data_IF_580335759409
#
_entry.id   IF_580335759409
#
_cell.length_a   1.000
_cell.length_b   1.000
_cell.length_c   1.000
_cell.angle_alpha   90.00
_cell.angle_beta   90.00
_cell.angle_gamma   90.00
#
_symmetry.space_group_name_H-M   'P 1'
#
loop_
_entity.id
_entity.type
_entity.pdbx_description
1 polymer ?
#
# COMPACT_ATOMS: atom_id res chain seq x y z
N UNK A 1 12.46 30.85 -8.77
CA UNK A 1 12.13 29.71 -9.02
C UNK A 1 11.57 29.33 -7.16
N UNK A 2 10.37 28.85 -6.94
CA UNK A 2 9.72 27.77 -5.69
C UNK A 2 10.38 26.70 -6.13
N UNK A 3 11.36 25.55 -5.38
CA UNK A 3 12.12 24.88 -5.66
C UNK A 3 10.49 24.10 -5.10
N UNK A 4 9.68 23.06 -5.93
CA UNK A 4 9.05 22.06 -5.26
C UNK A 4 9.25 21.53 -4.46
N UNK A 5 9.49 20.79 -2.97
CA UNK A 5 9.80 19.75 -2.29
C UNK A 5 9.32 18.37 -2.89
N UNK A 6 10.16 17.68 -3.31
CA UNK A 6 9.86 16.25 -4.01
C UNK A 6 9.28 15.69 -2.91
N UNK A 7 8.16 15.35 -2.91
CA UNK A 7 7.15 14.54 -1.92
C UNK A 7 7.95 12.90 -1.74
N UNK A 8 8.52 12.53 -0.96
CA UNK A 8 9.05 10.77 -1.09
C UNK A 8 8.30 10.20 0.17
N UNK A 9 7.85 9.26 0.12
CA UNK A 9 6.84 8.15 0.88
C UNK A 9 7.48 6.93 0.78
N UNK A 10 7.95 6.05 1.88
CA UNK A 10 7.90 4.71 1.65
C UNK A 10 6.61 3.98 2.90
N UNK A 11 6.58 2.95 2.52
CA UNK A 11 5.50 2.00 2.80
C UNK A 11 5.84 0.42 2.64
N UNK A 12 5.92 0.36 4.21
CA UNK A 12 6.49 -0.57 4.67
C UNK A 12 5.17 -2.01 4.78
N UNK A 13 5.44 -2.84 3.70
CA UNK A 13 4.24 -3.64 3.73
C UNK A 13 4.39 -4.83 4.82
N UNK A 14 3.36 -5.08 5.86
CA UNK A 14 3.10 -5.69 7.39
C UNK A 14 2.95 -6.55 7.33
N UNK A 15 1.86 -6.71 6.38
CA UNK A 15 0.75 -7.83 6.63
C UNK A 15 -0.01 -8.02 4.68
N UNK A 16 -0.52 -9.39 4.43
CA UNK A 16 -1.07 -9.22 3.44
C UNK A 16 -1.84 -10.66 3.23
N UNK A 17 -3.12 -10.68 2.45
CA UNK A 17 -4.09 -11.45 2.12
C UNK A 17 -4.28 -11.62 1.43
N UNK A 18 -5.07 -13.00 0.41
CA UNK A 18 -5.48 -12.81 -0.57
C UNK A 18 -6.92 -13.12 -0.73
N UNK A 19 -7.72 -12.81 -1.36
CA UNK A 19 -9.41 -12.30 -1.14
C UNK A 19 -9.59 -12.98 -2.79
N UNK A 20 -11.20 -12.91 -2.75
CA UNK A 20 -11.57 -12.86 -4.41
C UNK A 20 -11.63 -14.50 -4.92
N UNK A 21 -12.72 -14.67 -5.81
CA UNK A 21 -13.26 -16.11 -6.57
C UNK A 21 -12.42 -16.36 -7.39
N UNK A 22 -12.20 -17.94 -7.51
CA UNK A 22 -11.61 -17.93 -8.73
C UNK A 22 -11.87 -17.75 -9.98
N UNK A 23 -10.49 -17.23 -10.44
CA UNK A 23 -10.65 -16.15 -12.04
C UNK A 23 -10.56 -14.85 -11.91
N UNK A 24 -10.84 -13.76 -10.52
CA UNK A 24 -10.64 -12.35 -9.94
C UNK A 24 -9.94 -12.48 -8.61
N UNK A 25 -8.99 -13.13 -8.32
CA UNK A 25 -7.62 -13.08 -7.16
C UNK A 25 -7.74 -11.29 -7.07
N UNK A 26 -7.75 -11.09 -5.70
CA UNK A 26 -7.07 -9.32 -5.48
C UNK A 26 -6.36 -9.66 -3.87
N UNK A 27 -5.28 -9.07 -4.10
CA UNK A 27 -4.84 -8.73 -2.86
C UNK A 27 -4.72 -7.24 -1.64
N UNK A 28 -5.15 -7.45 -0.43
CA UNK A 28 -5.15 -6.14 0.79
C UNK A 28 -3.97 -6.50 0.82
N UNK A 29 -3.14 -5.03 1.50
CA UNK A 29 -2.23 -5.30 1.87
C UNK A 29 -2.07 -4.20 3.24
N UNK A 30 -1.66 -4.66 4.14
CA UNK A 30 -1.59 -3.57 5.43
C UNK A 30 -0.38 -2.87 5.50
N UNK A 31 -0.15 -1.25 5.15
CA UNK A 31 1.29 -0.99 4.91
C UNK A 31 1.60 0.17 6.26
N UNK A 32 2.55 0.29 6.56
CA UNK A 32 3.31 1.57 7.67
C UNK A 32 3.98 2.42 6.44
N UNK A 33 3.23 3.42 6.62
CA UNK A 33 3.87 4.46 5.68
C UNK A 33 5.15 5.63 6.97
N UNK A 34 6.35 5.98 5.98
CA UNK A 34 7.57 6.38 7.03
C UNK A 34 6.60 8.12 7.73
N UNK A 35 5.95 8.67 7.05
CA UNK A 35 5.12 9.06 8.02
C UNK A 35 4.23 8.96 9.14
N UNK A 36 4.37 8.04 9.37
CA UNK A 36 3.99 7.32 11.17
C UNK A 36 2.65 6.99 10.90
N UNK A 37 1.47 7.11 9.74
CA UNK A 37 0.39 6.70 9.12
C UNK A 37 0.36 5.11 8.55
N UNK A 38 -1.06 4.73 8.78
CA UNK A 38 -1.11 2.89 8.29
C UNK A 38 -2.11 3.20 6.84
N UNK A 39 -2.25 1.95 6.12
CA UNK A 39 -3.46 2.12 5.41
C UNK A 39 -3.67 0.41 4.78
N UNK A 40 -4.66 0.56 4.53
CA UNK A 40 -5.09 -1.22 3.36
C UNK A 40 -5.14 -0.28 2.03
N UNK A 41 -3.94 -1.14 1.47
CA UNK A 41 -4.24 -0.40 0.15
C UNK A 41 -4.35 -2.15 -0.49
N UNK A 42 -4.48 -1.62 -2.41
CA UNK A 42 -4.86 -2.59 -2.93
C UNK A 42 -3.65 -2.28 -4.32
N UNK A 43 -2.81 -3.23 -5.19
CA UNK A 43 -2.56 -2.45 -6.33
C UNK A 43 -3.48 -3.03 -7.44
N UNK A 44 -3.71 -2.39 -8.31
CA UNK A 44 -4.20 -2.15 -9.30
C UNK A 44 -4.41 -3.57 -10.68
N UNK A 45 -2.87 -3.57 -10.66
CA UNK A 45 -2.40 -4.99 -11.23
C UNK A 45 -2.11 -6.05 -10.66
N UNK A 46 -3.28 -6.36 -9.51
CA UNK A 46 -3.64 -7.42 -8.41
C UNK A 46 -1.80 -8.16 -7.91
N UNK A 47 -0.83 -7.78 -8.17
CA UNK A 47 0.27 -8.06 -7.57
C UNK A 47 0.11 -8.33 -6.03
N UNK A 48 0.83 -9.53 -5.58
CA UNK A 48 1.00 -9.66 -3.92
C UNK A 48 1.77 -9.34 -3.33
N UNK A 49 1.98 -7.99 -3.06
CA UNK A 49 3.45 -7.45 -2.49
C UNK A 49 3.93 -8.86 -0.75
N UNK A 50 4.41 -9.29 -0.45
CA UNK A 50 4.92 -9.96 0.81
C UNK A 50 5.16 -8.95 1.74
N UNK A 51 4.91 -9.36 3.24
CA UNK A 51 5.81 -8.41 4.25
C UNK A 51 6.97 -8.18 4.21
N UNK A 52 7.43 -7.64 4.63
CA UNK A 52 8.96 -6.41 4.03
C UNK A 52 9.12 -6.14 3.19
N UNK A 53 8.42 -5.80 1.97
CA UNK A 53 8.39 -5.41 0.88
C UNK A 53 8.13 -3.94 1.01
N UNK A 54 8.97 -3.43 0.09
CA UNK A 54 8.69 -1.25 0.60
C UNK A 54 7.95 -0.94 -0.94
N UNK A 55 7.35 -0.11 -0.92
CA UNK A 55 6.59 0.68 -1.85
C UNK A 55 6.81 2.04 -1.60
N UNK A 56 7.31 2.49 -2.65
CA UNK A 56 7.55 4.20 -2.84
C UNK A 56 6.39 5.00 -3.25
N UNK A 57 6.88 6.09 -2.93
CA UNK A 57 5.88 7.71 -3.85
C UNK A 57 6.76 8.54 -3.84
N UNK A 58 7.19 8.80 -5.25
CA UNK A 58 7.77 10.04 -5.44
C UNK A 58 6.78 10.81 -6.23
N UNK A 59 6.84 12.01 -5.62
CA UNK A 59 5.81 12.94 -6.45
C UNK A 59 4.48 12.44 -6.13
N UNK A 60 3.81 12.08 -7.51
CA UNK A 60 2.37 11.36 -7.38
C UNK A 60 2.47 9.84 -8.23
N UNK A 61 3.30 9.67 -8.14
CA UNK A 61 3.83 8.15 -9.01
C UNK A 61 4.01 7.11 -8.26
N UNK A 62 3.85 5.73 -7.46
CA UNK A 62 3.93 5.19 -6.84
C UNK A 62 4.98 3.86 -7.61
N UNK A 63 5.91 3.25 -6.37
CA UNK A 63 7.29 2.51 -7.38
C UNK A 63 6.74 1.14 -6.30
N UNK A 64 7.34 -0.44 -6.87
CA UNK A 64 7.73 -1.18 -6.17
C UNK A 64 9.17 -1.38 -6.74
N UNK A 65 10.01 -1.55 -6.28
CA UNK A 65 11.53 -1.87 -6.60
C UNK A 65 11.70 -0.86 -7.95
N UNK A 66 11.66 -1.03 -8.94
CA UNK A 66 12.37 -0.46 -10.06
C UNK A 66 11.06 0.12 -11.06
N UNK A 67 9.61 -0.75 -10.53
CA UNK A 67 8.51 -0.22 -11.55
C UNK A 67 7.21 0.35 -10.94
N UNK A 68 6.81 0.85 -11.44
CA UNK A 68 5.81 1.75 -11.32
C UNK A 68 4.66 0.89 -11.36
N UNK A 69 3.63 1.35 -9.86
CA UNK A 69 2.91 0.44 -9.98
C UNK A 69 1.56 1.60 -9.35
N UNK A 70 0.15 1.21 -9.48
CA UNK A 70 -0.75 1.95 -9.73
C UNK A 70 -1.70 1.25 -8.40
N UNK A 71 -1.66 1.87 -6.95
CA UNK A 71 -2.77 1.66 -5.48
C UNK A 71 -3.82 2.11 -5.89
N UNK A 72 -5.01 1.32 -5.91
CA UNK A 72 -6.19 1.81 -5.90
C UNK A 72 -6.41 2.36 -4.60
N UNK A 73 -7.74 3.79 -4.66
CA UNK A 73 -7.64 4.73 -3.68
C UNK A 73 -7.71 3.90 -2.34
N UNK A 74 -6.89 4.82 -1.23
CA UNK A 74 -7.08 4.13 0.32
C UNK A 74 -7.33 5.87 0.92
N UNK A 75 -7.47 5.01 2.35
CA UNK A 75 -7.39 6.23 3.08
C UNK A 75 -6.14 6.23 4.31
N UNK A 76 -5.31 6.61 4.76
CA UNK A 76 -4.57 6.89 5.73
C UNK A 76 -5.36 6.78 7.33
N UNK A 77 -4.96 6.06 7.97
CA UNK A 77 -5.65 5.23 8.89
C UNK A 77 -4.39 5.29 10.54
N UNK A 78 -4.85 5.42 11.42
CA UNK A 78 -4.53 4.65 12.45
C UNK A 78 -4.20 3.55 12.84
N UNK A 79 -2.94 3.16 13.42
CA UNK A 79 -2.50 1.73 13.52
C UNK A 79 -3.75 0.70 14.19
N UNK A 80 -4.14 0.47 15.17
CA UNK A 80 -5.63 0.06 15.79
C UNK A 80 -6.44 0.12 14.58
N UNK A 81 -7.37 0.96 13.84
CA UNK A 81 -8.00 0.78 12.88
C UNK A 81 -7.07 0.18 11.78
N UNK A 82 -6.56 0.22 11.43
CA UNK A 82 -5.56 -0.26 10.28
C UNK A 82 -5.29 -1.99 10.55
N UNK A 83 -5.10 -2.49 11.76
CA UNK A 83 -5.06 -3.82 12.20
C UNK A 83 -6.92 -4.47 11.87
N UNK A 84 -7.83 -3.49 12.86
CA UNK A 84 -8.99 -4.18 12.77
C UNK A 84 -9.33 -4.26 11.27
N UNK A 85 -9.32 -3.03 10.54
CA UNK A 85 -10.03 -3.32 8.81
C UNK A 85 -9.32 -4.22 8.66
N UNK A 86 -7.90 -4.35 8.30
CA UNK A 86 -7.09 -6.06 8.28
C UNK A 86 -7.95 -6.94 8.58
N UNK A 87 -8.28 -7.73 9.48
CA UNK A 87 -8.88 -8.66 10.26
C UNK A 87 -10.08 -8.50 9.73
N UNK A 88 -10.84 -7.89 9.50
CA UNK A 88 -12.54 -7.71 8.82
C UNK A 88 -12.49 -8.48 7.52
N UNK A 89 -11.04 -8.96 6.85
CA UNK A 89 -11.48 -8.69 5.34
C UNK A 89 -10.94 -10.23 5.41
N UNK A 90 -10.14 -11.25 6.18
CA UNK A 90 -9.83 -12.54 6.58
C UNK A 90 -11.58 -13.53 6.83
#
# INVERSE_FOLDING_TARGET
>A
MKFKKSVFIEGHILSNSCHGQAGQPFCIHRVRFSNGKYAIIRVASGICFKPGDIIKRNDCEWFYKRTTIRLLSFEYLEDDESRRQFFEYQ
#
